data_IF_978769954582
#
_entry.id   IF_978769954582
#
_cell.length_a   1.000
_cell.length_b   1.000
_cell.length_c   1.000
_cell.angle_alpha   90.00
_cell.angle_beta   90.00
_cell.angle_gamma   90.00
#
_symmetry.space_group_name_H-M   'P 1'
#
loop_
_entity.id
_entity.type
_entity.pdbx_description
1 polymer ?
#
# COMPACT_ATOMS: atom_id res chain seq x y z
N UNK A 1 -24.12 -34.25 -14.86
CA UNK A 1 -25.03 -33.67 -13.61
C UNK A 1 -23.25 -34.11 -12.17
N UNK A 2 -23.14 -35.04 -11.51
CA UNK A 2 -21.90 -34.92 -10.59
C UNK A 2 -20.74 -33.67 -10.72
N UNK A 3 -20.19 -33.54 -11.98
CA UNK A 3 -18.95 -32.88 -11.88
C UNK A 3 -19.71 -31.26 -11.42
N UNK A 4 -20.77 -31.00 -12.01
CA UNK A 4 -21.67 -29.53 -11.58
C UNK A 4 -22.25 -29.62 -10.20
N UNK A 5 -22.43 -30.69 -9.51
CA UNK A 5 -22.54 -30.79 -8.25
C UNK A 5 -21.70 -30.47 -6.97
N UNK A 6 -20.38 -31.15 -7.85
CA UNK A 6 -18.91 -30.38 -6.86
C UNK A 6 -18.17 -29.31 -7.14
N UNK A 7 -18.32 -28.52 -8.35
CA UNK A 7 -18.31 -26.99 -8.68
C UNK A 7 -19.16 -26.38 -7.52
N UNK A 8 -20.51 -26.63 -7.32
CA UNK A 8 -21.35 -26.09 -6.68
C UNK A 8 -20.97 -26.35 -5.23
N UNK A 9 -20.65 -27.50 -4.75
CA UNK A 9 -20.38 -27.47 -3.35
C UNK A 9 -19.02 -26.98 -3.19
N UNK A 10 -18.10 -27.10 -4.05
CA UNK A 10 -16.61 -25.89 -3.72
C UNK A 10 -16.94 -24.67 -3.74
N UNK A 11 -17.95 -24.03 -4.88
CA UNK A 11 -17.99 -22.64 -5.00
C UNK A 11 -19.40 -22.18 -3.30
N UNK A 12 -20.04 -23.00 -2.71
CA UNK A 12 -20.69 -22.81 -1.70
C UNK A 12 -19.43 -22.50 -0.27
N UNK A 13 -18.50 -23.71 -0.10
CA UNK A 13 -17.32 -23.51 0.74
C UNK A 13 -16.92 -22.41 0.45
N UNK A 14 -16.02 -21.98 -0.81
CA UNK A 14 -15.46 -20.73 -1.10
C UNK A 14 -15.90 -18.96 -0.63
N UNK A 15 -17.26 -19.47 -0.77
CA UNK A 15 -18.39 -18.69 -0.26
C UNK A 15 -18.59 -18.30 1.00
N UNK A 16 -18.68 -19.44 1.77
CA UNK A 16 -18.86 -19.41 3.12
C UNK A 16 -17.19 -19.24 3.65
N UNK A 17 -16.32 -19.51 3.39
CA UNK A 17 -14.79 -19.30 4.15
C UNK A 17 -14.45 -17.61 3.35
N UNK A 18 -14.82 -17.13 2.71
CA UNK A 18 -14.66 -15.76 2.38
C UNK A 18 -15.67 -14.92 2.98
N UNK A 19 -17.42 -15.47 2.95
CA UNK A 19 -17.86 -15.06 4.10
C UNK A 19 -17.38 -14.73 5.73
N UNK A 20 -16.95 -15.94 6.00
CA UNK A 20 -16.01 -16.02 7.49
C UNK A 20 -15.32 -14.84 7.60
N UNK A 21 -14.11 -14.75 6.53
CA UNK A 21 -12.81 -13.65 6.38
C UNK A 21 -13.98 -12.03 6.13
N UNK A 22 -15.03 -12.36 5.78
CA UNK A 22 -15.84 -10.77 5.28
C UNK A 22 -16.53 -10.77 7.13
N UNK A 23 -16.55 -11.81 8.02
CA UNK A 23 -17.73 -11.90 8.95
C UNK A 23 -17.35 -10.71 10.30
N UNK A 24 -17.81 -9.68 10.17
CA UNK A 24 -17.73 -8.72 11.39
C UNK A 24 -17.64 -9.42 12.52
N UNK A 25 -16.35 -9.72 13.39
CA UNK A 25 -15.47 -9.87 14.49
C UNK A 25 -16.39 -10.44 15.32
N UNK A 26 -15.82 -11.92 15.97
CA UNK A 26 -16.66 -12.74 17.20
C UNK A 26 -16.61 -11.22 18.37
N UNK A 27 -17.53 -11.65 18.97
CA UNK A 27 -17.73 -10.80 20.59
C UNK A 27 -16.78 -11.13 21.30
N UNK A 28 -15.84 -10.35 21.63
CA UNK A 28 -14.86 -10.65 22.71
C UNK A 28 -13.47 -10.12 22.14
N UNK A 29 -13.09 -10.31 21.53
CA UNK A 29 -12.09 -9.61 20.26
C UNK A 29 -11.34 -8.49 20.73
N UNK A 30 -9.97 -8.09 20.87
CA UNK A 30 -9.25 -7.02 20.74
C UNK A 30 -8.52 -6.36 19.85
N UNK A 31 -9.22 -4.93 19.34
CA UNK A 31 -8.81 -4.34 18.12
C UNK A 31 -7.53 -3.65 18.19
N UNK A 32 -6.49 -4.17 18.41
CA UNK A 32 -4.68 -3.89 17.98
C UNK A 32 -4.53 -3.28 16.97
N UNK A 33 -5.24 -3.34 16.29
CA UNK A 33 -5.07 -3.24 14.39
C UNK A 33 -5.76 -2.56 13.77
N UNK A 34 -5.46 -1.71 12.33
CA UNK A 34 -5.83 -1.08 11.68
C UNK A 34 -6.37 -1.47 10.55
N UNK A 35 -7.53 -0.95 10.04
CA UNK A 35 -8.47 -1.09 8.57
C UNK A 35 -7.59 -1.57 7.47
N UNK A 36 -6.15 -0.74 7.25
CA UNK A 36 -5.24 -1.45 6.72
C UNK A 36 -4.73 -2.54 6.49
N UNK A 37 -4.26 -2.74 7.59
CA UNK A 37 -4.25 -4.30 8.48
C UNK A 37 -4.80 -5.25 7.97
N UNK A 38 -5.80 -4.89 8.31
CA UNK A 38 -7.35 -6.02 8.28
C UNK A 38 -7.49 -6.60 6.42
N UNK A 39 -7.12 -5.83 5.30
CA UNK A 39 -7.03 -5.48 4.17
C UNK A 39 -5.61 -6.51 3.80
N UNK A 40 -4.75 -6.68 3.87
CA UNK A 40 -3.56 -7.48 3.95
C UNK A 40 -4.05 -8.78 4.71
N UNK A 41 -4.09 -8.96 5.89
CA UNK A 41 -3.60 -9.90 6.31
C UNK A 41 -4.73 -11.20 6.68
N UNK A 42 -6.12 -10.34 6.63
CA UNK A 42 -7.68 -11.18 6.15
C UNK A 42 -7.77 -11.37 4.84
N UNK A 43 -8.19 -10.08 3.96
CA UNK A 43 -8.86 -10.45 2.84
C UNK A 43 -7.64 -10.87 1.44
N UNK A 44 -6.51 -10.19 1.33
CA UNK A 44 -5.48 -10.23 0.52
C UNK A 44 -4.93 -11.42 0.64
N UNK A 45 -4.37 -11.72 1.88
CA UNK A 45 -4.12 -13.02 2.10
C UNK A 45 -5.32 -14.89 2.05
N UNK A 46 -6.42 -13.95 2.39
CA UNK A 46 -7.51 -15.46 1.43
C UNK A 46 -7.66 -15.24 0.51
N UNK A 47 -7.18 -14.31 -0.54
CA UNK A 47 -7.21 -13.71 -2.27
C UNK A 47 -6.52 -14.93 -2.83
N UNK A 48 -5.41 -14.63 -2.54
CA UNK A 48 -4.03 -15.24 -2.70
C UNK A 48 -4.09 -17.18 -2.52
N UNK A 49 -4.64 -17.31 -1.27
CA UNK A 49 -4.60 -19.01 -0.71
C UNK A 49 -5.25 -19.05 -1.70
N UNK A 50 -7.00 -18.53 -1.67
CA UNK A 50 -7.95 -19.14 -2.78
C UNK A 50 -7.41 -19.49 -4.22
N UNK A 51 -6.80 -18.66 -4.32
CA UNK A 51 -6.33 -18.66 -6.11
C UNK A 51 -5.55 -19.74 -5.89
N UNK A 52 -4.33 -19.92 -4.98
CA UNK A 52 -3.61 -21.06 -5.34
C UNK A 52 -4.31 -22.61 -4.80
N UNK A 53 -5.33 -22.47 -3.64
CA UNK A 53 -5.91 -23.70 -4.22
C UNK A 53 -7.00 -24.01 -5.47
N UNK A 54 -7.28 -22.72 -6.17
CA UNK A 54 -8.07 -23.06 -6.98
C UNK A 54 -6.97 -23.57 -8.37
N UNK A 55 -5.98 -23.01 -8.27
CA UNK A 55 -5.18 -23.48 -9.24
C UNK A 55 -4.38 -24.79 -8.92
N UNK A 56 -4.16 -25.35 -7.93
CA UNK A 56 -3.74 -26.75 -7.12
C UNK A 56 -4.85 -27.48 -7.99
N UNK A 57 -5.85 -27.15 -7.83
CA UNK A 57 -7.29 -28.13 -7.77
C UNK A 57 -7.29 -28.20 -9.73
N UNK A 58 -7.41 -26.58 -10.30
CA UNK A 58 -7.37 -27.39 -11.45
C UNK A 58 -6.54 -28.02 -12.24
N UNK A 59 -4.84 -28.04 -11.11
CA UNK A 59 -4.04 -29.49 -11.70
C UNK A 59 -3.88 -30.57 -11.64
N UNK A 60 -5.17 -30.90 -10.35
CA UNK A 60 -5.40 -32.04 -9.94
C UNK A 60 -6.53 -33.13 -10.58
N UNK A 61 -7.69 -32.21 -11.21
CA UNK A 61 -9.03 -32.71 -11.56
C UNK A 61 -9.16 -32.71 -13.26
N UNK A 62 -7.85 -32.22 -14.07
CA UNK A 62 -7.85 -32.49 -15.32
C UNK A 62 -6.44 -32.38 -15.79
N UNK A 63 -6.58 -32.35 -17.79
CA UNK A 63 -5.17 -32.36 -17.97
C UNK A 63 -4.49 -31.24 -17.64
N UNK A 64 -3.65 -30.99 -17.33
CA UNK A 64 -3.11 -29.29 -16.94
C UNK A 64 -2.42 -29.10 -18.91
N UNK A 65 -2.29 -29.97 -19.82
CA UNK A 65 -1.91 -29.85 -21.01
C UNK A 65 -2.67 -30.87 -21.77
N UNK A 66 -2.64 -30.55 -22.93
CA UNK A 66 -2.95 -31.43 -24.07
C UNK A 66 -2.42 -30.86 -25.47
N UNK A 67 -1.47 -31.65 -25.88
CA UNK A 67 -0.47 -31.98 -27.41
C UNK A 67 -0.91 -33.24 -28.46
N UNK A 68 -1.17 -32.11 -29.47
CA UNK A 68 -1.13 -33.05 -30.71
C UNK A 68 0.28 -32.63 -31.43
N UNK A 69 0.34 -33.86 -32.25
CA UNK A 69 1.94 -34.01 -32.89
C UNK A 69 1.64 -34.76 -34.09
N UNK A 70 1.57 -34.70 -35.13
CA UNK A 70 1.27 -35.58 -36.38
C UNK A 70 2.06 -36.77 -37.16
N UNK A 71 3.39 -36.65 -36.56
CA UNK A 71 4.36 -37.64 -36.88
C UNK A 71 4.79 -38.54 -35.35
N UNK A 72 4.41 -38.08 -34.40
CA UNK A 72 4.35 -39.31 -33.25
C UNK A 72 3.79 -40.10 -33.06
N UNK A 73 2.87 -40.40 -33.93
CA UNK A 73 1.73 -41.62 -34.11
C UNK A 73 2.64 -42.37 -34.88
N UNK A 74 3.24 -41.92 -35.73
CA UNK A 74 3.89 -42.75 -36.87
C UNK A 74 5.25 -42.87 -36.53
N UNK A 75 5.51 -42.49 -35.72
CA UNK A 75 6.85 -42.61 -34.21
C UNK A 75 6.74 -43.87 -32.89
N UNK A 76 5.39 -43.82 -33.19
CA UNK A 76 5.39 -45.30 -31.98
C UNK A 76 4.93 -44.50 -30.72
N UNK A 77 5.12 -43.30 -30.69
CA UNK A 77 5.16 -42.42 -29.51
C UNK A 77 4.01 -42.14 -29.18
N UNK A 78 3.15 -42.19 -27.67
CA UNK A 78 1.80 -42.09 -27.30
C UNK A 78 1.81 -41.00 -26.99
N UNK A 79 0.47 -40.20 -26.44
CA UNK A 79 0.41 -38.89 -26.19
C UNK A 79 0.30 -38.64 -24.94
N UNK A 80 0.74 -39.33 -23.90
CA UNK A 80 0.38 -39.27 -22.83
C UNK A 80 2.14 -39.14 -22.52
N UNK A 81 3.15 -39.56 -23.11
CA UNK A 81 5.07 -39.32 -23.43
C UNK A 81 5.00 -37.94 -23.57
N UNK A 82 3.91 -37.41 -24.50
CA UNK A 82 4.51 -36.24 -25.21
C UNK A 82 3.71 -35.01 -23.81
N UNK A 83 2.64 -35.43 -23.84
CA UNK A 83 2.02 -34.49 -22.76
C UNK A 83 3.10 -34.20 -21.87
N UNK A 84 3.27 -35.49 -21.12
CA UNK A 84 3.94 -35.51 -20.08
C UNK A 84 5.92 -35.02 -20.20
N UNK A 85 6.15 -35.31 -21.33
CA UNK A 85 7.66 -34.38 -21.62
C UNK A 85 7.70 -32.80 -21.72
N UNK A 86 6.17 -32.50 -22.63
CA UNK A 86 5.82 -30.78 -23.04
C UNK A 86 5.70 -30.22 -21.65
N UNK A 87 4.84 -30.71 -20.30
CA UNK A 87 4.76 -30.70 -19.21
C UNK A 87 5.70 -30.09 -18.00
N UNK A 88 7.16 -30.71 -18.57
CA UNK A 88 8.17 -30.99 -17.72
C UNK A 88 8.87 -30.43 -18.44
N UNK A 89 9.57 -30.55 -19.39
CA UNK A 89 10.62 -29.72 -20.54
C UNK A 89 9.84 -28.24 -20.37
N UNK A 90 8.70 -28.06 -20.66
CA UNK A 90 8.49 -26.77 -21.30
C UNK A 90 7.72 -26.58 -22.54
N UNK A 91 6.98 -25.26 -22.96
CA UNK A 91 7.14 -25.04 -24.16
C UNK A 91 6.96 -23.79 -24.21
N UNK A 92 6.64 -23.27 -25.51
CA UNK A 92 7.72 -21.56 -25.83
C UNK A 92 6.58 -21.15 -27.00
N UNK A 93 6.30 -20.08 -27.31
CA UNK A 93 6.00 -18.98 -28.48
C UNK A 93 6.69 -18.63 -28.41
N UNK A 94 7.09 -18.35 -30.42
CA UNK A 94 7.80 -17.81 -31.40
C UNK A 94 7.40 -15.74 -30.86
N UNK A 95 8.05 -15.00 -31.09
CA UNK A 95 7.62 -13.46 -30.91
C UNK A 95 7.61 -13.46 -32.32
N UNK A 96 6.17 -12.86 -32.83
CA UNK A 96 5.72 -12.95 -34.17
C UNK A 96 5.59 -11.97 -34.65
N UNK A 97 6.91 -11.52 -35.20
CA UNK A 97 7.26 -10.16 -36.00
C UNK A 97 6.88 -10.69 -37.08
N UNK A 98 4.96 -9.20 -37.33
CA UNK A 98 4.57 -9.39 -38.37
C UNK A 98 5.41 -9.26 -39.48
N UNK A 99 4.53 -9.99 -40.74
CA UNK A 99 5.44 -9.85 -41.91
C UNK A 99 4.07 -9.48 -42.74
N UNK A 100 4.30 -8.72 -43.90
CA UNK A 100 2.81 -8.04 -44.45
C UNK A 100 3.10 -9.56 -45.36
N UNK A 101 3.27 -10.57 -45.45
CA UNK A 101 2.94 -11.35 -46.13
C UNK A 101 1.60 -12.26 -46.12
N UNK A 102 0.36 -11.27 -46.71
CA UNK A 102 -0.73 -11.88 -46.97
C UNK A 102 -0.78 -12.62 -48.11
N UNK A 103 0.10 -12.38 -49.14
CA UNK A 103 0.37 -13.26 -50.24
C UNK A 103 0.56 -14.71 -50.18
N UNK A 104 0.27 -15.45 -48.35
CA UNK A 104 0.02 -16.59 -48.45
C UNK A 104 -1.10 -17.47 -48.08
N UNK A 105 -2.07 -16.98 -48.23
CA UNK A 105 -3.57 -16.95 -47.27
C UNK A 105 -3.74 -18.04 -46.23
N UNK A 106 -2.75 -17.90 -45.52
CA UNK A 106 -2.39 -19.03 -44.06
C UNK A 106 -3.30 -17.84 -43.01
N UNK A 107 -4.48 -17.53 -42.77
CA UNK A 107 -5.63 -17.30 -41.89
C UNK A 107 -4.39 -16.82 -40.34
N UNK A 108 -4.46 -15.62 -40.20
CA UNK A 108 -3.31 -15.26 -38.27
C UNK A 108 -3.99 -16.18 -37.51
N UNK A 109 -4.79 -17.48 -37.47
CA UNK A 109 -5.18 -18.69 -36.44
C UNK A 109 -4.73 -18.23 -35.33
N UNK A 110 -3.64 -17.99 -34.53
CA UNK A 110 -2.79 -17.89 -33.58
C UNK A 110 -1.57 -17.13 -33.54
N UNK A 111 -1.46 -16.09 -32.56
CA UNK A 111 -0.22 -15.22 -32.62
C UNK A 111 0.79 -16.07 -32.07
N UNK A 112 2.19 -16.37 -32.20
CA UNK A 112 2.87 -17.21 -31.59
C UNK A 112 3.19 -18.71 -31.89
N UNK A 113 3.17 -18.77 -33.01
CA UNK A 113 3.21 -20.33 -33.46
C UNK A 113 3.37 -19.75 -35.09
N UNK A 114 5.09 -20.82 -35.78
CA UNK A 114 5.49 -20.85 -36.71
C UNK A 114 6.38 -21.00 -37.02
N UNK A 115 7.45 -21.17 -37.95
CA UNK A 115 8.75 -21.41 -38.17
C UNK A 115 9.70 -20.40 -37.87
N UNK A 116 10.70 -20.55 -37.15
CA UNK A 116 11.96 -19.75 -36.56
C UNK A 116 12.92 -19.02 -37.82
N UNK A 117 12.69 -17.97 -38.14
CA UNK A 117 13.83 -17.75 -39.24
C UNK A 117 15.02 -16.82 -38.60
N UNK A 118 15.97 -17.28 -39.04
CA UNK A 118 17.03 -17.14 -39.43
C UNK A 118 17.14 -15.16 -39.07
N UNK A 119 17.22 -15.30 -38.06
CA UNK A 119 16.95 -13.41 -37.55
C UNK A 119 16.26 -12.83 -36.72
N UNK A 120 15.35 -13.70 -36.11
CA UNK A 120 14.26 -13.35 -35.14
C UNK A 120 14.96 -13.60 -34.18
N UNK A 121 13.72 -12.95 -33.06
CA UNK A 121 14.06 -12.43 -31.26
C UNK A 121 13.39 -14.13 -31.26
N UNK A 122 14.85 -14.27 -29.71
CA UNK A 122 14.93 -15.79 -29.72
C UNK A 122 12.97 -16.21 -28.95
N UNK A 123 13.37 -17.68 -29.01
CA UNK A 123 11.39 -18.39 -28.54
C UNK A 123 11.52 -17.77 -27.07
N UNK A 124 10.41 -17.44 -26.77
CA UNK A 124 9.60 -16.66 -25.46
C UNK A 124 9.17 -18.37 -24.71
N UNK A 125 9.80 -18.29 -23.87
CA UNK A 125 9.50 -19.76 -22.98
C UNK A 125 8.34 -19.99 -22.16
N UNK A 126 8.07 -20.66 -21.62
CA UNK A 126 6.83 -20.57 -20.44
C UNK A 126 6.86 -21.92 -19.50
N UNK A 127 7.39 -21.75 -18.26
CA UNK A 127 7.81 -22.26 -17.41
C UNK A 127 6.60 -21.96 -15.96
N UNK A 128 6.52 -20.59 -15.99
CA UNK A 128 6.07 -20.19 -15.09
C UNK A 128 5.26 -20.60 -14.34
N UNK A 129 3.83 -21.15 -14.97
CA UNK A 129 2.76 -22.38 -14.87
C UNK A 129 2.84 -23.68 -13.90
N UNK A 130 4.28 -23.86 -14.05
CA UNK A 130 4.34 -24.78 -12.57
C UNK A 130 4.24 -24.42 -11.43
N UNK A 131 4.79 -23.26 -11.17
CA UNK A 131 5.21 -22.76 -10.19
C UNK A 131 3.84 -21.88 -9.45
N UNK A 132 2.79 -21.59 -10.08
CA UNK A 132 1.74 -20.45 -10.42
C UNK A 132 1.30 -20.81 -8.88
N UNK A 133 1.11 -22.05 -8.32
CA UNK A 133 0.54 -22.52 -7.57
C UNK A 133 1.25 -22.11 -6.13
N UNK A 134 2.88 -22.50 -5.87
CA UNK A 134 3.62 -22.23 -5.08
C UNK A 134 3.58 -20.61 -4.52
N UNK A 135 4.09 -20.10 -5.82
CA UNK A 135 3.80 -18.51 -5.42
C UNK A 135 2.84 -17.78 -4.81
N UNK A 136 1.64 -18.24 -5.07
CA UNK A 136 0.65 -17.97 -4.92
C UNK A 136 0.58 -17.95 -3.45
N UNK A 137 1.11 -19.35 -2.96
CA UNK A 137 1.05 -19.49 -1.59
C UNK A 137 2.04 -19.02 -0.75
N UNK A 138 3.23 -18.79 -1.32
CA UNK A 138 4.05 -18.03 -0.53
C UNK A 138 3.65 -16.75 -0.26
N UNK A 139 3.12 -16.11 -1.32
CA UNK A 139 2.77 -14.51 -1.24
C UNK A 139 1.38 -14.25 -0.51
N UNK A 140 0.54 -15.26 -0.01
CA UNK A 140 -0.26 -15.21 0.97
C UNK A 140 0.24 -14.96 1.89
N UNK A 141 1.27 -15.86 2.32
CA UNK A 141 1.53 -16.41 3.52
C UNK A 141 2.44 -14.72 3.79
N UNK A 142 3.45 -14.39 2.88
CA UNK A 142 3.83 -12.82 3.02
C UNK A 142 3.07 -11.86 3.03
N UNK A 143 1.77 -12.05 2.92
CA UNK A 143 0.43 -10.98 3.42
C UNK A 143 0.32 -10.93 5.11
N UNK A 144 0.13 -12.37 5.56
CA UNK A 144 -0.38 -12.39 6.40
C UNK A 144 1.04 -12.03 7.81
N UNK A 145 2.26 -11.87 7.39
CA UNK A 145 3.51 -11.56 8.20
C UNK A 145 3.71 -10.72 9.38
N UNK A 146 3.31 -9.13 8.29
CA UNK A 146 3.42 -8.25 9.35
C UNK A 146 2.14 -7.96 10.55
N UNK A 147 0.97 -8.59 10.22
CA UNK A 147 0.00 -8.64 11.46
C UNK A 147 0.65 -9.81 12.09
N UNK A 148 1.30 -11.02 12.02
CA UNK A 148 1.78 -11.61 13.29
C UNK A 148 3.03 -11.37 14.04
N UNK A 149 3.80 -10.24 13.44
CA UNK A 149 4.88 -9.74 14.01
C UNK A 149 4.67 -8.70 14.47
N UNK A 150 3.39 -8.07 14.65
CA UNK A 150 3.06 -6.76 15.20
C UNK A 150 2.34 -7.84 16.43
N UNK A 151 1.51 -9.18 16.23
CA UNK A 151 0.85 -10.00 17.24
C UNK A 151 1.71 -10.11 18.61
N UNK A 152 2.89 -10.77 17.83
CA UNK A 152 4.21 -10.99 18.47
C UNK A 152 4.90 -9.62 19.40
N UNK A 153 4.81 -8.48 19.11
CA UNK A 153 5.08 -7.47 19.58
C UNK A 153 4.43 -6.46 20.90
N UNK A 154 3.19 -6.76 20.06
CA UNK A 154 1.65 -6.35 21.49
C UNK A 154 1.63 -7.27 22.34
N UNK A 155 1.99 -8.78 22.43
CA UNK A 155 2.42 -9.66 23.75
C UNK A 155 0.84 -9.27 25.16
N UNK A 156 -0.32 -9.21 24.12
CA UNK A 156 -1.30 -9.21 25.19
C UNK A 156 -1.85 -8.04 25.81
N UNK A 157 -0.70 -6.85 25.84
CA UNK A 157 -0.93 -6.16 26.94
C UNK A 157 -2.59 -5.25 26.73
N UNK A 158 -2.44 -4.65 25.76
CA UNK A 158 -4.35 -3.90 25.57
C UNK A 158 -5.30 -4.91 25.93
N UNK A 159 -4.86 -6.00 25.72
CA UNK A 159 -6.42 -7.14 26.05
C UNK A 159 -6.06 -7.47 27.53
N UNK A 160 -5.04 -7.29 28.26
CA UNK A 160 -5.15 -7.79 29.32
C UNK A 160 -5.82 -6.12 30.28
N UNK A 161 -4.94 -4.95 29.82
CA UNK A 161 -5.79 -3.98 30.44
C UNK A 161 -6.99 -3.79 30.68
N UNK A 162 -7.49 -4.31 29.33
CA UNK A 162 -9.19 -3.59 28.37
C UNK A 162 -9.88 -4.85 29.13
N UNK A 163 -9.46 -5.95 29.15
CA UNK A 163 -10.35 -7.50 29.47
C UNK A 163 -11.43 -7.01 30.50
N UNK A 164 -11.46 -6.90 31.68
CA UNK A 164 -11.42 -6.31 33.22
C UNK A 164 -12.76 -4.85 32.83
N UNK A 165 -12.57 -3.97 32.19
CA UNK A 165 -13.31 -3.28 31.28
C UNK A 165 -14.82 -3.36 30.34
N UNK A 166 -14.86 -4.82 29.93
CA UNK A 166 -16.01 -4.82 29.09
C UNK A 166 -16.76 -5.84 29.61
N UNK A 167 -16.78 -6.26 30.85
CA UNK A 167 -18.41 -6.80 31.49
C UNK A 167 -19.22 -6.71 32.00
N UNK A 168 -20.28 -6.54 30.81
CA UNK A 168 -21.92 -5.62 30.67
C UNK A 168 -22.73 -5.85 32.00
N UNK A 169 -21.84 -6.33 33.20
CA UNK A 169 -22.82 -6.35 34.31
C UNK A 169 -21.87 -5.72 35.84
N UNK A 170 -21.44 -4.95 35.21
CA UNK A 170 -20.42 -4.53 36.58
C UNK A 170 -21.37 -3.07 37.03
N UNK A 171 -21.17 -2.88 38.25
CA UNK A 171 -21.44 -1.90 39.01
C UNK A 171 -20.92 -0.59 38.47
N UNK A 172 -21.39 0.38 39.03
CA UNK A 172 -20.59 1.74 38.52
C UNK A 172 -19.46 2.21 39.27
N UNK A 173 -19.52 1.88 41.21
CA UNK A 173 -18.33 1.82 41.96
C UNK A 173 -17.93 1.11 41.62
N UNK A 174 -17.55 -0.05 40.98
CA UNK A 174 -16.95 -1.10 40.70
C UNK A 174 -15.76 -0.83 39.53
N UNK A 175 -16.46 -0.28 38.13
CA UNK A 175 -16.23 0.39 36.93
C UNK A 175 -15.36 1.23 37.42
N UNK A 176 -15.59 2.56 38.35
CA UNK A 176 -15.06 3.37 38.69
C UNK A 176 -13.35 2.96 39.37
N UNK A 177 -13.77 2.48 40.42
CA UNK A 177 -12.45 1.73 41.08
C UNK A 177 -11.36 0.91 39.68
N UNK A 178 -11.69 0.42 38.85
CA UNK A 178 -10.81 -0.45 37.70
C UNK A 178 -10.59 0.79 36.74
N UNK A 179 -11.09 1.50 35.83
CA UNK A 179 -10.52 3.00 35.44
C UNK A 179 -9.34 3.45 36.31
N UNK A 180 -9.78 3.80 37.62
CA UNK A 180 -8.80 4.26 38.22
C UNK A 180 -7.80 3.81 38.72
N UNK A 181 -7.45 2.12 38.53
CA UNK A 181 -6.16 1.81 38.68
C UNK A 181 -5.81 1.62 37.16
N UNK A 182 -6.58 1.66 35.88
CA UNK A 182 -5.83 1.63 34.85
C UNK A 182 -5.75 3.08 34.41
N UNK A 183 -6.35 4.30 35.02
CA UNK A 183 -5.82 5.76 34.96
C UNK A 183 -4.14 5.75 36.21
N UNK A 184 -3.96 5.43 37.25
CA UNK A 184 -3.07 5.00 37.66
C UNK A 184 -1.70 4.46 36.82
N UNK A 185 -1.82 2.96 36.55
CA UNK A 185 -0.96 2.89 35.56
C UNK A 185 -0.11 3.47 34.70
N UNK A 186 -1.46 3.98 33.34
CA UNK A 186 -1.21 4.62 32.73
C UNK A 186 -0.31 6.08 32.57
N UNK A 187 -0.93 6.65 33.99
CA UNK A 187 0.12 7.83 34.57
C UNK A 187 1.06 7.32 35.08
N UNK A 188 1.41 6.31 35.40
CA UNK A 188 2.60 5.92 35.74
C UNK A 188 4.00 5.09 34.36
N UNK A 189 3.07 4.92 33.63
CA UNK A 189 3.64 4.33 32.33
C UNK A 189 3.97 5.83 30.93
N UNK A 190 3.40 6.80 31.25
CA UNK A 190 3.49 7.73 30.51
C UNK A 190 4.70 8.22 29.55
N UNK A 191 5.09 8.54 28.66
CA UNK A 191 6.24 8.31 27.66
C UNK A 191 7.25 7.30 27.57
N UNK A 192 6.59 5.78 27.79
CA UNK A 192 7.60 4.80 27.60
C UNK A 192 7.08 4.16 26.43
N UNK A 193 6.18 4.59 26.01
CA UNK A 193 5.46 3.92 24.44
C UNK A 193 5.76 4.68 23.11
N UNK A 194 6.88 5.10 23.04
CA UNK A 194 7.45 5.60 21.65
C UNK A 194 8.06 4.39 20.90
N UNK A 195 8.91 3.59 21.85
CA UNK A 195 9.20 2.37 21.21
C UNK A 195 8.39 1.17 21.01
N UNK A 196 6.89 1.77 21.27
CA UNK A 196 6.11 0.79 21.26
C UNK A 196 5.17 0.80 20.19
N UNK A 197 5.46 2.33 19.71
CA UNK A 197 4.77 2.71 18.73
C UNK A 197 5.40 2.55 17.33
N UNK A 198 6.88 2.58 17.64
CA UNK A 198 8.02 2.82 16.63
C UNK A 198 7.97 0.72 15.82
N UNK A 199 7.52 -0.36 16.97
CA UNK A 199 7.52 -1.14 16.13
C UNK A 199 6.28 -1.17 15.76
N UNK A 200 5.32 -0.81 15.93
CA UNK A 200 3.94 -0.74 14.86
C UNK A 200 3.94 -0.22 13.58
N UNK A 201 5.00 1.22 13.52
CA UNK A 201 5.02 2.13 12.49
C UNK A 201 6.19 1.03 11.39
N UNK A 202 6.98 0.10 12.46
CA UNK A 202 7.33 -0.75 11.30
C UNK A 202 6.85 -1.99 10.62
N UNK A 203 6.53 -2.69 11.40
CA UNK A 203 5.05 -3.59 10.71
C UNK A 203 4.20 -2.95 10.06
N UNK A 204 3.53 -1.57 9.90
CA UNK A 204 3.15 -0.89 9.21
C UNK A 204 3.52 -0.82 7.65
N UNK A 205 5.38 -0.03 7.34
CA UNK A 205 5.91 -0.28 6.37
C UNK A 205 6.12 -1.40 5.73
N UNK A 206 6.60 -2.32 6.54
CA UNK A 206 6.67 -3.90 6.26
C UNK A 206 5.26 -3.67 5.62
N UNK A 207 3.85 -3.95 5.82
CA UNK A 207 2.99 -3.93 4.76
C UNK A 207 3.18 -2.93 2.86
N UNK A 208 3.48 -2.05 3.17
CA UNK A 208 3.98 -1.26 2.17
C UNK A 208 5.05 -1.97 1.19
N UNK A 209 6.22 -2.08 2.13
CA UNK A 209 7.45 -3.10 1.48
C UNK A 209 7.17 -4.26 1.04
N UNK A 210 6.20 -5.11 1.49
CA UNK A 210 5.44 -6.24 0.99
C UNK A 210 4.85 -6.22 -0.27
N UNK A 211 3.89 -5.02 -0.13
CA UNK A 211 2.66 -5.01 -1.80
C UNK A 211 3.96 -4.37 -2.65
N UNK A 212 4.93 -3.46 -2.60
CA UNK A 212 5.81 -3.08 -3.37
C UNK A 212 6.53 -4.63 -4.13
N UNK A 213 6.99 -5.17 -3.17
CA UNK A 213 7.65 -6.61 -3.34
C UNK A 213 6.97 -7.99 -4.67
N UNK A 214 5.89 -7.81 -3.83
CA UNK A 214 4.57 -8.79 -4.59
C UNK A 214 4.39 -8.08 -6.04
N UNK A 215 4.80 -7.10 -6.39
CA UNK A 215 4.58 -6.08 -7.39
C UNK A 215 5.69 -6.60 -8.65
N UNK A 216 6.91 -6.06 -7.67
CA UNK A 216 8.38 -6.34 -8.58
C UNK A 216 8.27 -7.78 -8.72
N UNK A 217 8.51 -8.85 -7.56
CA UNK A 217 8.20 -9.94 -7.65
C UNK A 217 7.56 -10.60 -8.89
N UNK A 218 5.73 -10.41 -9.23
CA UNK A 218 4.88 -10.93 -10.11
C UNK A 218 5.46 -10.57 -11.60
N UNK A 219 5.71 -9.43 -11.38
CA UNK A 219 6.60 -8.62 -13.11
C UNK A 219 7.67 -9.72 -13.27
N UNK A 220 8.65 -9.63 -12.42
CA UNK A 220 10.00 -10.71 -12.92
C UNK A 220 9.46 -12.14 -13.01
N UNK A 221 8.20 -12.64 -12.16
CA UNK A 221 7.83 -13.95 -13.12
C UNK A 221 7.00 -14.39 -13.70
N UNK A 222 6.42 -13.23 -14.60
CA UNK A 222 5.91 -13.06 -15.43
C UNK A 222 6.71 -12.33 -16.64
N UNK A 223 7.64 -12.72 -16.53
CA UNK A 223 8.78 -12.43 -17.75
C UNK A 223 8.51 -10.83 -18.39
N UNK A 224 8.06 -9.95 -17.06
CA UNK A 224 8.61 -8.32 -17.33
C UNK A 224 7.13 -7.29 -18.06
N UNK A 225 5.89 -8.65 -18.18
CA UNK A 225 4.58 -8.25 -18.28
C UNK A 225 3.68 -7.39 -17.71
N UNK A 226 3.76 -8.14 -16.65
CA UNK A 226 2.99 -7.65 -14.99
C UNK A 226 2.59 -6.09 -15.08
N UNK A 227 3.57 -5.37 -15.01
CA UNK A 227 3.41 -3.67 -14.13
C UNK A 227 2.07 -3.08 -16.10
N UNK A 228 2.12 -3.65 -17.11
CA UNK A 228 1.20 -2.98 -18.09
C UNK A 228 0.08 -4.24 -18.42
N UNK A 229 0.05 -4.93 -17.32
CA UNK A 229 -0.98 -6.19 -17.92
C UNK A 229 -2.52 -5.51 -17.85
N UNK A 230 -2.83 -4.86 -16.58
CA UNK A 230 -4.11 -4.56 -16.78
C UNK A 230 -4.83 -3.59 -17.05
N UNK A 231 -4.04 -2.81 -17.55
CA UNK A 231 -4.06 -1.34 -18.51
C UNK A 231 -3.91 -1.54 -19.98
N UNK A 232 -3.13 -2.44 -20.34
CA UNK A 232 -3.35 -3.38 -21.87
C UNK A 232 -4.92 -4.01 -21.79
N UNK A 233 -5.21 -4.62 -21.21
CA UNK A 233 -6.28 -5.55 -20.65
C UNK A 233 -7.49 -4.20 -20.70
N UNK A 234 -7.53 -3.25 -20.04
CA UNK A 234 -8.49 -2.08 -19.47
C UNK A 234 -8.45 -1.79 -21.21
N UNK A 235 -7.85 -1.37 -21.93
CA UNK A 235 -7.37 -0.64 -23.25
C UNK A 235 -8.01 -1.87 -24.11
N UNK A 236 -7.76 -2.90 -24.02
CA UNK A 236 -8.37 -3.98 -24.99
C UNK A 236 -10.19 -3.83 -25.17
N UNK A 237 -10.54 -4.26 -23.95
CA UNK A 237 -11.68 -4.23 -23.23
C UNK A 237 -12.54 -2.67 -24.18
N UNK A 238 -12.31 -1.52 -24.30
CA UNK A 238 -12.34 -0.31 -24.46
C UNK A 238 -12.58 -0.20 -26.34
N UNK A 239 -11.07 -0.82 -26.44
CA UNK A 239 -11.02 -0.71 -28.02
C UNK A 239 -11.82 -1.81 -28.79
N UNK A 240 -12.79 -2.10 -29.84
CA UNK A 240 -13.60 -2.89 -30.57
C UNK A 240 -12.71 -3.64 -31.88
N UNK A 241 -12.02 -2.80 -31.94
CA UNK A 241 -10.98 -2.71 -33.08
C UNK A 241 -9.97 -4.09 -32.94
N UNK A 242 -9.15 -4.17 -31.51
CA UNK A 242 -8.19 -4.79 -30.80
C UNK A 242 -8.22 -6.21 -31.89
N UNK A 243 -7.23 -6.59 -32.86
CA UNK A 243 -7.13 -7.74 -33.39
C UNK A 243 -5.94 -8.78 -32.33
N UNK A 244 -5.49 -8.50 -31.58
CA UNK A 244 -4.49 -9.43 -30.17
C UNK A 244 -4.75 -8.76 -29.05
N UNK A 245 -5.27 -9.97 -28.46
CA UNK A 245 -5.78 -9.98 -26.73
C UNK A 245 -4.19 -10.54 -26.25
N UNK A 246 -3.75 -8.56 -25.05
CA UNK A 246 -2.75 -8.87 -23.89
C UNK A 246 -2.84 -9.99 -23.57
N UNK A 247 -4.21 -10.73 -22.86
CA UNK A 247 -4.11 -11.70 -22.26
C UNK A 247 -3.37 -12.90 -22.77
N UNK A 248 -3.48 -13.09 -24.46
CA UNK A 248 -3.10 -14.48 -24.77
C UNK A 248 -1.73 -14.21 -25.10
N UNK A 249 -1.07 -12.56 -25.56
CA UNK A 249 0.45 -12.82 -25.52
C UNK A 249 0.98 -12.96 -23.90
N UNK A 250 0.76 -12.66 -22.51
CA UNK A 250 0.88 -12.84 -21.74
C UNK A 250 1.20 -14.34 -20.91
N UNK A 251 -0.27 -15.00 -21.46
CA UNK A 251 -0.67 -16.18 -20.97
C UNK A 251 -1.24 -16.49 -22.60
N UNK A 252 -0.01 -17.21 -23.04
CA UNK A 252 -0.63 -18.43 -24.08
C UNK A 252 -1.30 -19.40 -23.94
N UNK A 253 -2.39 -19.44 -24.33
CA UNK A 253 -3.10 -20.56 -24.45
C UNK A 253 -2.86 -22.37 -25.41
N UNK A 254 -2.14 -21.53 -26.32
CA UNK A 254 -1.71 -22.36 -27.37
C UNK A 254 0.04 -22.26 -27.67
N UNK A 255 0.88 -23.28 -27.61
CA UNK A 255 2.28 -22.94 -27.04
C UNK A 255 3.16 -24.48 -28.05
N UNK A 256 4.26 -24.10 -28.52
CA UNK A 256 4.78 -25.36 -28.94
C UNK A 256 6.02 -25.64 -28.32
N UNK A 257 5.82 -27.05 -28.45
CA UNK A 257 6.87 -27.95 -27.81
C UNK A 257 7.60 -28.88 -29.62
N UNK A 258 8.88 -28.98 -28.66
CA UNK A 258 10.04 -29.92 -29.79
C UNK A 258 10.16 -31.37 -28.80
N UNK A 259 9.69 -32.39 -28.86
CA UNK A 259 10.16 -33.59 -28.67
C UNK A 259 11.60 -33.96 -29.41
N UNK A 260 12.53 -34.61 -28.88
CA UNK A 260 13.76 -34.85 -29.40
C UNK A 260 13.83 -36.43 -29.00
N UNK A 261 14.26 -37.28 -30.51
CA UNK A 261 14.22 -38.94 -30.41
C UNK A 261 15.22 -39.40 -30.82
N UNK A 262 15.95 -40.19 -30.94
CA UNK A 262 17.22 -40.68 -31.14
C UNK A 262 16.70 -42.00 -32.80
N UNK A 263 17.01 -41.72 -33.66
CA UNK A 263 16.66 -42.49 -35.00
C UNK A 263 17.56 -43.81 -34.52
N UNK A 264 17.79 -45.06 -35.25
CA UNK A 264 18.37 -46.20 -35.63
C UNK A 264 20.31 -45.97 -36.02
N UNK A 265 20.32 -44.95 -35.86
CA UNK A 265 21.30 -44.15 -37.04
C UNK A 265 22.18 -43.44 -35.79
N UNK A 266 21.58 -43.00 -34.60
CA UNK A 266 21.94 -42.12 -33.85
C UNK A 266 21.69 -40.68 -33.86
N UNK A 267 21.15 -40.37 -34.60
CA UNK A 267 20.53 -39.19 -35.36
C UNK A 267 19.30 -38.57 -34.92
N UNK A 268 19.60 -37.51 -33.92
CA UNK A 268 18.88 -36.09 -33.65
C UNK A 268 17.54 -36.20 -34.49
N UNK A 269 16.18 -36.97 -34.26
CA UNK A 269 14.94 -36.22 -35.28
C UNK A 269 14.16 -35.95 -34.26
N UNK A 270 14.21 -34.53 -34.49
CA UNK A 270 12.98 -33.57 -33.84
C UNK A 270 11.36 -33.49 -34.56
N UNK A 271 10.85 -33.99 -33.00
CA UNK A 271 9.19 -33.92 -33.62
C UNK A 271 8.27 -32.84 -32.72
N UNK A 272 7.67 -31.66 -33.62
CA UNK A 272 7.29 -30.62 -33.44
C UNK A 272 5.52 -30.82 -32.39
N UNK A 273 5.25 -30.77 -31.95
CA UNK A 273 3.82 -31.17 -30.93
C UNK A 273 3.49 -29.40 -30.61
N UNK A 274 2.20 -29.19 -31.05
CA UNK A 274 1.46 -28.07 -30.65
C UNK A 274 0.50 -28.23 -29.11
N UNK A 275 0.35 -27.39 -28.13
CA UNK A 275 -0.03 -27.98 -26.83
C UNK A 275 -1.18 -26.79 -26.57
N UNK A 276 -2.14 -27.71 -26.04
CA UNK A 276 -3.30 -26.35 -25.32
C UNK A 276 -2.76 -26.55 -23.75
N UNK A 277 -2.84 -25.36 -23.31
CA UNK A 277 -1.99 -25.16 -22.15
C UNK A 277 -3.33 -24.43 -21.16
N UNK A 278 -4.43 -25.65 -20.93
CA UNK A 278 -5.84 -25.42 -20.05
C UNK A 278 -5.76 -24.29 -18.74
N UNK A 279 -4.20 -24.62 -17.62
CA UNK A 279 -3.93 -23.39 -16.90
C UNK A 279 -3.62 -22.40 -17.41
N UNK A 280 -3.50 -22.02 -18.52
CA UNK A 280 -3.54 -20.61 -18.50
C UNK A 280 -4.44 -19.42 -19.06
N UNK A 281 -5.71 -20.51 -19.54
CA UNK A 281 -7.45 -19.31 -19.10
C UNK A 281 -7.17 -19.17 -17.66
N UNK A 282 -6.98 -19.83 -16.59
CA UNK A 282 -7.04 -19.61 -15.74
C UNK A 282 -6.37 -18.46 -14.82
N UNK A 283 -4.80 -18.86 -15.48
CA UNK A 283 -3.99 -17.80 -14.96
C UNK A 283 -4.31 -16.41 -14.92
N UNK A 284 -4.81 -16.55 -16.74
CA UNK A 284 -5.03 -15.21 -17.62
C UNK A 284 -6.13 -14.11 -16.76
N UNK A 285 -7.41 -15.07 -16.20
CA UNK A 285 -8.11 -13.91 -14.85
C UNK A 285 -7.96 -13.65 -13.73
N UNK A 286 -6.72 -14.96 -13.35
CA UNK A 286 -6.55 -14.74 -11.48
C UNK A 286 -5.17 -13.32 -11.31
N UNK A 287 -4.40 -13.38 -12.51
CA UNK A 287 -3.44 -11.97 -12.53
C UNK A 287 -4.04 -11.07 -12.94
N UNK A 288 -5.26 -10.98 -13.82
CA UNK A 288 -6.07 -9.71 -13.86
C UNK A 288 -6.51 -9.25 -12.71
N UNK A 289 -7.34 -10.14 -11.88
CA UNK A 289 -7.64 -9.68 -10.84
C UNK A 289 -6.81 -8.90 -9.65
N UNK A 290 -5.48 -10.07 -9.89
CA UNK A 290 -4.27 -9.39 -8.80
C UNK A 290 -3.82 -7.96 -8.88
N UNK A 291 -3.82 -7.83 -9.92
CA UNK A 291 -3.40 -6.58 -10.92
C UNK A 291 -4.11 -5.22 -10.13
N UNK A 292 -5.58 -5.23 -10.53
CA UNK A 292 -6.23 -4.62 -9.92
C UNK A 292 -6.29 -4.42 -8.66
N UNK A 293 -6.12 -5.56 -7.87
CA UNK A 293 -6.12 -5.91 -6.36
C UNK A 293 -4.97 -4.95 -5.63
N UNK A 294 -3.61 -5.80 -6.01
CA UNK A 294 -2.53 -4.96 -5.65
C UNK A 294 -1.98 -3.80 -5.73
N UNK A 295 -2.66 -2.96 -7.07
CA UNK A 295 -2.24 -1.76 -7.32
C UNK A 295 -3.37 -0.75 -6.62
N UNK A 296 -4.29 -1.11 -6.23
CA UNK A 296 -5.39 -0.64 -5.28
C UNK A 296 -5.18 -0.63 -3.55
N UNK A 297 -4.84 -1.64 -3.26
CA UNK A 297 -4.06 -2.01 -2.12
C UNK A 297 -2.58 -0.81 -1.71
N UNK A 298 -1.92 -0.97 -3.02
CA UNK A 298 -0.31 -0.04 -2.91
C UNK A 298 -1.22 1.23 -2.61
N UNK A 299 -2.11 1.75 -2.94
CA UNK A 299 -2.28 3.15 -3.09
C UNK A 299 -3.03 3.24 -1.87
N UNK A 300 -3.93 2.69 -1.05
CA UNK A 300 -5.00 2.86 -0.40
C UNK A 300 -3.68 2.84 1.14
N UNK A 301 -2.62 2.03 1.00
CA UNK A 301 -2.21 1.10 2.04
C UNK A 301 -0.84 2.84 1.98
N UNK A 302 -0.32 3.30 1.27
CA UNK A 302 0.27 4.35 1.24
C UNK A 302 -0.04 6.03 1.17
N UNK A 303 -1.11 5.57 0.70
CA UNK A 303 -1.86 6.93 1.19
C UNK A 303 -2.57 7.16 2.72
N UNK A 304 -2.97 5.86 3.63
CA UNK A 304 -3.54 5.90 5.25
C UNK A 304 -1.79 5.82 5.81
N UNK A 305 -1.10 5.75 5.24
CA UNK A 305 0.41 5.47 5.55
C UNK A 305 1.01 7.00 5.93
N UNK A 306 1.02 7.52 4.84
CA UNK A 306 1.50 8.76 4.27
C UNK A 306 0.39 10.33 5.17
N UNK A 307 -0.83 10.35 5.37
CA UNK A 307 -2.06 10.94 6.16
C UNK A 307 -1.89 10.67 7.24
N UNK A 308 -1.49 9.66 8.30
CA UNK A 308 -1.10 8.78 9.39
C UNK A 308 -0.16 10.04 9.77
N UNK A 309 0.89 9.63 8.86
CA UNK A 309 2.24 9.96 9.47
C UNK A 309 2.58 11.70 9.83
N UNK A 310 2.22 12.48 8.69
CA UNK A 310 1.66 13.83 8.58
C UNK A 310 1.06 14.33 9.70
N UNK A 311 -0.19 13.83 9.58
CA UNK A 311 -1.29 14.63 11.18
C UNK A 311 -0.84 13.70 12.72
N UNK A 312 0.27 12.70 12.23
CA UNK A 312 0.88 12.81 13.65
C UNK A 312 2.05 13.85 14.37
N UNK A 313 2.90 14.40 13.14
CA UNK A 313 3.89 15.12 13.36
C UNK A 313 3.27 16.21 13.68
N UNK A 314 1.96 16.85 13.07
CA UNK A 314 1.25 18.35 13.54
C UNK A 314 0.23 18.50 14.56
N UNK A 315 1.38 18.49 15.62
CA UNK A 315 0.66 18.14 17.02
C UNK A 315 -0.72 19.12 17.09
N UNK A 316 -0.78 20.13 16.17
CA UNK A 316 -2.63 21.04 16.33
C UNK A 316 -3.42 20.13 16.51
N UNK A 317 -3.24 19.16 15.37
CA UNK A 317 -4.60 18.27 14.54
C UNK A 317 -5.02 17.31 15.32
N UNK A 318 -3.80 17.08 16.20
CA UNK A 318 -3.61 15.85 17.27
C UNK A 318 -5.45 15.44 18.20
N UNK A 319 -5.72 16.23 18.45
CA UNK A 319 -6.67 16.57 19.63
C UNK A 319 -7.93 16.60 19.31
N UNK A 320 -8.59 16.95 18.04
CA UNK A 320 -9.56 16.99 17.06
C UNK A 320 -9.91 15.97 15.84
N UNK A 321 -8.61 15.12 15.78
CA UNK A 321 -8.82 13.51 15.40
C UNK A 321 -8.84 12.52 16.76
N UNK A 322 -8.07 12.72 17.85
CA UNK A 322 -8.77 12.07 18.75
C UNK A 322 -10.12 12.04 19.02
N UNK A 323 -10.22 13.10 18.97
CA UNK A 323 -12.09 13.40 20.17
C UNK A 323 -13.20 12.74 18.80
N UNK A 324 -12.83 12.75 17.30
CA UNK A 324 -13.32 12.13 16.43
C UNK A 324 -13.69 10.85 16.71
N UNK A 325 -12.45 9.69 16.89
CA UNK A 325 -12.13 8.64 17.07
C UNK A 325 -12.89 8.30 17.76
N UNK A 326 -12.80 8.73 19.10
CA UNK A 326 -12.72 8.71 20.30
C UNK A 326 -14.92 8.46 20.77
N UNK A 327 -15.56 9.55 19.72
CA UNK A 327 -17.26 9.74 19.86
C UNK A 327 -17.32 10.46 21.41
N UNK A 328 -16.53 11.11 21.78
CA UNK A 328 -15.90 11.59 23.06
C UNK A 328 -16.59 13.56 22.77
N UNK A 329 -17.53 14.17 23.11
CA UNK A 329 -17.79 15.63 22.82
C UNK A 329 -16.29 16.42 22.86
N UNK A 330 -16.11 17.41 22.34
CA UNK A 330 -15.29 18.51 22.68
C UNK A 330 -15.17 19.05 24.23
N UNK A 331 -14.28 19.23 25.24
CA UNK A 331 -13.78 19.54 25.97
C UNK A 331 -11.89 19.47 26.10
N UNK A 332 -12.11 20.86 26.25
CA UNK A 332 -10.50 21.86 26.51
C UNK A 332 -9.61 20.53 27.78
N UNK A 333 -10.16 20.16 28.32
CA UNK A 333 -9.13 18.81 29.50
C UNK A 333 -9.24 17.77 28.53
N UNK A 334 -9.75 17.58 27.42
CA UNK A 334 -9.21 16.45 26.77
C UNK A 334 -7.88 16.94 25.90
N UNK A 335 -8.50 17.87 25.18
CA UNK A 335 -7.06 18.66 24.42
C UNK A 335 -6.21 19.45 24.94
N UNK A 336 -6.08 19.39 26.84
CA UNK A 336 -5.15 19.67 27.05
C UNK A 336 -3.92 18.77 27.46
N UNK A 337 -4.66 17.30 27.51
CA UNK A 337 -3.85 16.17 27.85
C UNK A 337 -3.41 15.75 25.87
N UNK A 338 -4.09 15.85 25.54
CA UNK A 338 -3.50 15.24 24.13
C UNK A 338 -2.87 16.01 23.37
N UNK A 339 -2.51 17.14 23.19
CA UNK A 339 -1.77 18.43 22.76
C UNK A 339 -0.24 18.23 23.31
N UNK A 340 -0.24 17.48 24.53
CA UNK A 340 1.55 17.52 25.24
C UNK A 340 1.94 15.92 25.89
N UNK A 341 1.53 14.64 25.34
CA UNK A 341 2.32 13.86 25.36
C UNK A 341 2.72 13.30 23.88
N UNK A 342 3.82 12.56 24.17
CA UNK A 342 4.37 11.79 23.27
C UNK A 342 3.35 10.91 21.82
N UNK A 343 4.41 10.58 20.96
CA UNK A 343 3.69 9.82 19.66
C UNK A 343 3.24 8.38 19.88
N UNK A 344 4.16 7.81 20.54
CA UNK A 344 3.44 6.59 21.85
C UNK A 344 2.88 6.66 22.44
N UNK A 345 2.51 7.43 23.66
CA UNK A 345 1.23 7.83 24.21
C UNK A 345 -0.42 8.17 23.45
N UNK A 346 -0.09 9.04 22.74
CA UNK A 346 -1.03 9.41 21.86
C UNK A 346 -1.45 8.29 21.09
N UNK A 347 -1.23 7.28 20.41
CA UNK A 347 -0.75 5.88 19.94
C UNK A 347 -1.89 4.82 20.35
N UNK A 348 -1.21 4.75 21.97
CA UNK A 348 -1.75 3.71 23.01
C UNK A 348 -2.94 4.17 23.21
N UNK A 349 -3.04 5.37 23.62
CA UNK A 349 -4.74 5.95 24.44
C UNK A 349 -5.29 5.77 23.23
N UNK A 350 -5.25 5.82 21.84
CA UNK A 350 -6.28 6.15 20.46
C UNK A 350 -6.18 4.42 20.50
N UNK A 351 -5.53 3.52 21.18
CA UNK A 351 -5.83 1.62 21.04
C UNK A 351 -6.74 1.66 22.27
N UNK A 352 -6.59 2.12 23.49
CA UNK A 352 -7.34 2.18 24.37
C UNK A 352 -8.89 2.73 24.24
N UNK A 353 -8.97 3.62 23.59
CA UNK A 353 -10.27 4.62 22.85
C UNK A 353 -10.83 3.52 22.13
N UNK A 354 -10.07 2.74 21.12
CA UNK A 354 -10.60 1.71 20.42
C UNK A 354 -11.61 0.75 20.90
N UNK A 355 -11.16 0.57 22.46
CA UNK A 355 -11.47 -1.05 22.68
C UNK A 355 -12.30 -0.72 24.26
N UNK A 356 -11.77 0.21 24.87
CA UNK A 356 -13.17 0.59 25.73
C UNK A 356 -14.86 1.29 25.18
N UNK A 357 -15.13 0.90 26.00
CA UNK A 357 -17.01 1.24 26.33
C UNK A 357 -16.91 3.01 26.53
N UNK A 358 -17.80 3.62 25.65
CA UNK A 358 -18.20 4.72 25.55
C UNK A 358 -18.19 5.14 27.05
N UNK A 359 -18.77 4.91 27.68
CA UNK A 359 -19.11 5.48 29.27
C UNK A 359 -17.44 5.22 29.88
N UNK A 360 -16.91 3.86 30.10
CA UNK A 360 -15.00 3.69 30.91
C UNK A 360 -14.58 4.81 30.34
N UNK A 361 -14.42 4.66 28.72
CA UNK A 361 -13.66 5.79 28.18
C UNK A 361 -13.83 7.04 28.22
N UNK A 362 -14.97 7.73 28.72
CA UNK A 362 -15.19 9.28 29.00
C UNK A 362 -14.75 9.34 30.51
N UNK A 363 -14.93 8.27 31.36
CA UNK A 363 -14.81 8.25 32.82
C UNK A 363 -13.09 8.32 33.02
N UNK A 364 -12.34 7.73 32.55
CA UNK A 364 -11.28 7.22 31.86
C UNK A 364 -10.34 8.96 31.66
N UNK A 365 -10.64 8.89 30.49
CA UNK A 365 -10.07 10.55 30.00
C UNK A 365 -10.79 11.82 31.11
N UNK A 366 -11.77 11.89 31.78
CA UNK A 366 -11.86 12.61 33.08
C UNK A 366 -11.21 12.36 34.04
N UNK A 367 -10.89 11.23 34.57
CA UNK A 367 -9.46 11.25 35.51
C UNK A 367 -7.98 11.47 35.70
N UNK A 368 -7.91 10.61 33.94
CA UNK A 368 -6.17 11.05 33.58
C UNK A 368 -6.62 12.65 33.05
N UNK A 369 -7.55 13.85 33.12
CA UNK A 369 -7.13 15.22 32.82
C UNK A 369 -6.81 15.35 34.04
N UNK A 370 -7.53 14.92 35.15
CA UNK A 370 -7.40 15.63 36.31
C UNK A 370 -6.09 15.11 36.94
N UNK A 371 -5.73 14.20 36.78
CA UNK A 371 -4.33 13.67 37.36
C UNK A 371 -3.34 14.40 36.18
N UNK A 372 -3.45 14.92 35.44
CA UNK A 372 -2.35 15.64 34.16
C UNK A 372 -2.50 16.78 35.19
N UNK A 373 -3.47 17.35 35.27
CA UNK A 373 -3.57 19.03 35.38
C UNK A 373 -2.77 19.25 36.74
N UNK A 374 -2.67 18.15 38.04
CA UNK A 374 -1.90 17.82 39.37
C UNK A 374 -1.17 17.74 39.27
N UNK A 375 -0.19 17.39 37.75
CA UNK A 375 1.53 17.25 37.82
C UNK A 375 1.73 18.32 37.05
N UNK A 376 1.14 19.57 36.42
CA UNK A 376 1.64 20.72 35.89
C UNK A 376 1.75 21.62 37.03
N UNK A 377 3.28 22.06 37.33
CA UNK A 377 3.34 23.54 38.21
C UNK A 377 1.67 24.16 37.60
N UNK A 378 1.32 25.07 39.26
CA UNK A 378 0.44 25.80 38.72
C UNK A 378 0.87 27.17 37.50
N UNK A 379 -0.13 27.55 37.01
CA UNK A 379 0.39 28.73 36.15
C UNK A 379 0.85 29.76 36.74
N UNK A 380 2.16 30.02 36.43
CA UNK A 380 2.89 30.97 37.21
C UNK A 380 2.24 32.17 37.02
N UNK A 381 0.83 33.27 37.92
CA UNK A 381 0.48 34.08 37.60
C UNK A 381 1.10 35.06 37.17
N UNK A 382 0.91 35.44 35.82
CA UNK A 382 1.97 36.79 34.94
C UNK A 382 1.62 37.71 36.06
N UNK A 383 1.81 38.23 36.91
CA UNK A 383 1.93 39.50 37.64
C UNK A 383 1.48 40.66 36.34
N UNK A 384 0.27 41.31 36.90
CA UNK A 384 0.08 42.25 35.37
C UNK A 384 1.25 43.38 36.73
N UNK A 385 1.77 43.95 35.83
CA UNK A 385 3.27 45.00 35.61
C UNK A 385 1.84 46.20 35.72
N UNK A 386 1.90 46.84 36.95
CA UNK A 386 0.84 48.04 36.92
C UNK A 386 2.01 48.95 35.36
N UNK A 387 0.68 49.51 34.66
CA UNK A 387 1.09 50.06 33.51
C UNK A 387 2.32 51.34 33.86
N UNK A 388 3.65 51.77 33.70
CA UNK A 388 4.30 52.83 34.45
C UNK A 388 4.25 53.88 32.85
N UNK A 389 2.93 54.56 33.35
CA UNK A 389 1.88 55.77 32.69
C UNK A 389 1.56 56.77 33.78
N UNK A 390 2.37 57.98 34.33
CA UNK A 390 2.04 58.15 35.43
C UNK A 390 3.20 58.75 37.07
N UNK A 391 4.05 58.24 36.46
CA UNK A 391 5.67 58.42 37.24
C UNK A 391 6.41 59.18 36.73
N UNK A 392 6.04 60.40 35.68
CA UNK A 392 7.23 61.40 35.41
C UNK A 392 6.93 63.05 35.75
N UNK A 393 6.02 63.07 36.62
CA UNK A 393 5.35 64.51 36.44
C UNK A 393 5.85 64.66 38.61
N UNK A 394 6.80 64.31 38.66
CA UNK A 394 6.52 64.26 40.52
C UNK A 394 8.29 64.03 41.19
N UNK A 395 9.11 64.30 40.19
CA UNK A 395 10.65 64.40 40.55
C UNK A 395 11.62 65.08 39.90
N UNK A 396 11.26 66.21 39.77
CA UNK A 396 12.54 67.49 39.22
C UNK A 396 12.39 68.59 40.37
N UNK A 397 12.43 68.68 41.00
CA UNK A 397 13.09 69.74 42.30
C UNK A 397 13.92 71.06 41.93
N UNK A 398 13.26 71.99 41.87
CA UNK A 398 14.25 73.31 42.19
C UNK A 398 15.74 73.09 42.77
N UNK A 399 17.03 73.86 42.44
CA UNK A 399 16.91 74.94 42.57
C UNK A 399 18.00 75.73 41.32
N UNK A 400 18.28 76.91 41.78
CA UNK A 400 18.91 77.92 40.29
C UNK A 400 19.80 78.52 40.74
N UNK A 401 20.42 78.85 39.21
CA UNK A 401 21.26 80.53 39.55
C UNK A 401 23.14 80.47 38.99
N UNK A 402 22.61 81.47 37.94
CA UNK A 402 23.96 82.69 37.09
C UNK A 402 23.56 82.98 36.21
N UNK A 403 24.18 84.38 35.87
CA UNK A 403 24.35 85.18 34.84
C UNK A 403 25.56 85.09 33.56
N UNK A 404 25.67 86.05 33.00
CA UNK A 404 26.00 85.45 31.03
C UNK A 404 27.43 86.85 30.84
N UNK A 405 28.00 86.06 30.12
CA UNK A 405 28.68 86.89 28.96
C UNK A 405 28.77 85.94 27.43
N UNK A 406 28.19 86.47 26.30
CA UNK A 406 29.00 87.60 25.51
C UNK A 406 30.61 87.64 24.79
N UNK A 407 30.21 86.83 23.59
CA UNK A 407 31.25 87.38 22.25
C UNK A 407 31.02 86.75 21.06
N UNK A 408 30.52 87.68 19.86
CA UNK A 408 30.95 86.94 18.66
C UNK A 408 32.00 88.53 17.72
N UNK A 409 31.90 88.51 16.52
CA UNK A 409 31.94 87.66 15.10
C UNK A 409 32.68 87.11 14.02
N UNK A 410 32.59 86.96 13.30
CA UNK A 410 32.64 86.74 11.71
C UNK A 410 33.57 85.07 11.15
N UNK A 411 33.15 85.02 10.00
CA UNK A 411 32.44 85.13 8.68
C UNK A 411 32.03 84.63 7.52
N UNK A 412 31.88 85.30 6.71
CA UNK A 412 30.71 84.56 5.50
C UNK A 412 31.58 84.95 4.00
N UNK A 413 31.43 84.46 3.18
CA UNK A 413 30.40 83.73 2.10
C UNK A 413 30.28 82.64 1.24
N UNK A 414 30.10 81.96 0.99
CA UNK A 414 29.54 81.15 -0.15
C UNK A 414 29.47 81.43 -1.60
N UNK A 415 29.72 80.54 -2.63
CA UNK A 415 28.18 80.44 -3.05
C UNK A 415 28.82 79.08 -3.94
N UNK A 416 27.28 78.31 -3.95
CA UNK A 416 26.88 77.18 -4.99
C UNK A 416 26.43 77.46 -6.50
N UNK A 417 26.71 76.82 -7.45
CA UNK A 417 25.26 75.75 -7.94
C UNK A 417 25.75 74.75 -9.04
N UNK A 418 24.83 73.51 -8.68
CA UNK A 418 23.85 72.71 -10.32
C UNK A 418 24.95 71.97 -10.72
N UNK A 419 24.35 70.68 -11.35
CA UNK A 419 23.75 70.62 -12.67
C UNK A 419 23.39 68.75 -12.58
N UNK A 420 22.25 68.68 -13.43
CA UNK A 420 21.50 66.85 -14.24
C UNK A 420 21.56 67.48 -15.42
N UNK A 421 21.81 66.51 -16.33
CA UNK A 421 20.36 65.47 -16.75
C UNK A 421 20.69 64.27 -17.42
N UNK A 422 19.88 63.62 -18.30
CA UNK A 422 19.48 62.87 -19.14
C UNK A 422 20.07 61.33 -19.36
N UNK A 423 19.17 60.54 -20.20
CA UNK A 423 19.53 59.33 -20.80
C UNK A 423 19.95 59.51 -22.91
N UNK A 424 18.96 58.65 -23.54
CA UNK A 424 19.10 57.47 -23.78
C UNK A 424 19.40 56.10 -24.31
N UNK A 425 18.97 54.96 -24.28
CA UNK A 425 18.93 54.10 -25.94
C UNK A 425 20.53 53.24 -26.22
N UNK A 426 20.44 52.46 -26.82
CA UNK A 426 19.65 51.36 -27.73
C UNK A 426 19.68 49.80 -27.59
N UNK A 427 18.35 49.12 -27.97
CA UNK A 427 18.73 47.26 -28.65
C UNK A 427 19.59 47.02 -29.35
N UNK A 428 19.36 45.21 -29.10
CA UNK A 428 19.30 44.65 -30.11
C UNK A 428 18.40 43.04 -30.01
N UNK A 429 18.32 42.49 -30.57
CA UNK A 429 16.52 41.82 -30.90
C UNK A 429 16.85 40.02 -32.10
N UNK A 430 15.96 39.94 -31.43
CA UNK A 430 15.70 38.14 -32.63
C UNK A 430 15.00 38.47 -33.67
N UNK A 431 15.24 37.42 -34.26
CA UNK A 431 13.94 36.34 -35.28
C UNK A 431 14.43 35.17 -35.40
N UNK A 432 13.88 34.24 -35.38
CA UNK A 432 12.18 33.34 -35.85
C UNK A 432 12.44 31.98 -35.80
N UNK A 433 11.38 31.06 -35.91
CA UNK A 433 10.76 29.68 -36.35
C UNK A 433 9.81 30.21 -37.97
N UNK A 434 9.84 28.92 -38.47
CA UNK A 434 8.50 28.52 -38.72
C UNK A 434 8.61 26.41 -38.32
N UNK A 435 7.38 25.99 -39.34
CA UNK A 435 6.79 24.59 -38.98
C UNK A 435 6.11 23.67 -39.71
N UNK A 436 5.79 22.75 -39.55
CA UNK A 436 5.42 21.65 -40.45
C UNK A 436 5.53 20.66 -41.15
N UNK A 437 6.25 19.54 -41.98
CA UNK A 437 4.63 19.23 -41.98
C UNK A 437 4.58 17.56 -42.16
N UNK A 438 3.55 16.68 -42.17
CA UNK A 438 3.13 15.36 -42.04
C UNK A 438 4.28 14.51 -43.44
N UNK A 439 4.33 13.31 -43.28
CA UNK A 439 3.81 12.29 -44.63
C UNK A 439 3.20 11.75 -43.08
#
# INVERSE_FOLDING_TARGET
MRRAQQTRMAITALLGDAAAVIRKKQPGQVLIDNKVFQLHYRVTTFLFLSFSILSTANSLLGDPMNCACADCAKSGITKEIINTHCWITGTFTLPSKQPDNDRLGISKAFPGLGTPNRGELPAKYHLYYQWVPFALFIQGIMFYMPHWMWELNEDGRVFTLVRELRLPTMDKEALKKKVGDLTRYVTETLGSYDGYYLRFVICDALNIVNVIFNIVFTNRFLNGEFYSYGSRCWEYFNNVNATVSPMSETFPKLTKCTFQKFGVSGTVQRLDAICVLALNIFNEKVYLVLWFWLLTLAIITISVFLFRSAFLLMKRFRPGMFQRRALTPHTTDIEDVVRNISVGDYFFLGLLAKNLDITALRLFLSQLARVSRKRRPPPTHRERRPSRAGEESIAMLARPGALPTLAEPSGSPAPHPRSRPSSPRAHHARPASPARLRV
#
